data_IF_259776845083
#
_entry.id   IF_259776845083
#
_cell.length_a   1.000
_cell.length_b   1.000
_cell.length_c   1.000
_cell.angle_alpha   90.00
_cell.angle_beta   90.00
_cell.angle_gamma   90.00
#
_symmetry.space_group_name_H-M   'P 1'
#
loop_
_entity.id
_entity.type
_entity.pdbx_description
1 polymer ?
#
# COMPACT_ATOMS: atom_id res chain seq x y z
N UNK A 1 -8.68 25.25 -12.26
CA UNK A 1 -7.72 23.68 -13.45
C UNK A 1 -9.26 23.06 -12.96
N UNK A 2 -9.48 22.29 -14.61
CA UNK A 2 -10.65 21.42 -14.53
C UNK A 2 -10.05 19.79 -13.92
N UNK A 3 -11.07 19.42 -13.29
CA UNK A 3 -10.60 18.29 -12.80
C UNK A 3 -9.66 17.34 -13.98
N UNK A 4 -9.91 17.54 -15.07
CA UNK A 4 -10.20 16.50 -16.23
C UNK A 4 -8.67 16.49 -17.23
N UNK A 5 -7.92 16.74 -16.83
CA UNK A 5 -6.59 16.73 -17.66
C UNK A 5 -5.75 16.12 -16.39
N UNK A 6 -5.69 14.85 -16.22
CA UNK A 6 -4.33 14.43 -15.68
C UNK A 6 -3.98 12.83 -16.26
N UNK A 7 -3.14 12.64 -17.30
CA UNK A 7 -2.77 11.81 -18.24
C UNK A 7 -2.30 11.04 -17.18
N UNK A 8 -1.40 10.80 -16.16
CA UNK A 8 -0.72 10.00 -15.50
C UNK A 8 -2.35 9.20 -14.83
N UNK A 9 -3.36 10.24 -14.59
CA UNK A 9 -4.41 9.59 -13.65
C UNK A 9 -5.42 8.45 -14.64
N UNK A 10 -5.38 8.95 -15.45
CA UNK A 10 -6.13 8.22 -17.19
C UNK A 10 -6.00 7.10 -17.19
N UNK A 11 -3.96 6.79 -17.15
CA UNK A 11 -3.41 5.67 -17.65
C UNK A 11 -3.95 4.80 -16.55
N UNK A 12 -3.41 5.66 -15.25
CA UNK A 12 -3.37 4.40 -13.93
C UNK A 12 -5.02 3.63 -13.86
N UNK A 13 -6.08 4.55 -14.29
CA UNK A 13 -7.51 3.85 -14.74
C UNK A 13 -7.82 2.95 -15.74
N UNK A 14 -6.94 3.03 -16.62
CA UNK A 14 -7.12 2.31 -17.66
C UNK A 14 -5.95 0.75 -17.45
N UNK A 15 -4.95 0.80 -16.80
CA UNK A 15 -4.14 -0.15 -16.74
C UNK A 15 -4.54 -1.02 -15.54
N UNK A 16 -5.50 0.02 -14.61
CA UNK A 16 -5.77 -0.75 -13.44
C UNK A 16 -7.29 -1.80 -13.43
N UNK A 17 -8.31 -1.17 -14.51
CA UNK A 17 -9.06 -1.81 -15.24
C UNK A 17 -8.76 -3.39 -16.23
N UNK A 18 -7.98 -3.66 -16.71
CA UNK A 18 -7.31 -4.61 -17.06
C UNK A 18 -6.88 -5.62 -16.14
N UNK A 19 -6.66 -5.26 -15.21
CA UNK A 19 -6.12 -6.16 -13.79
C UNK A 19 -7.01 -7.44 -13.56
N UNK A 20 -8.53 -7.31 -14.04
CA UNK A 20 -8.69 -8.58 -14.06
C UNK A 20 -9.38 -8.81 -12.16
N UNK A 21 -9.09 -8.52 -11.43
CA UNK A 21 -9.38 -9.17 -10.41
C UNK A 21 -8.25 -10.07 -9.42
N UNK A 22 -6.88 -10.00 -10.23
CA UNK A 22 -6.01 -10.28 -9.47
C UNK A 22 -4.90 -9.81 -8.53
N UNK A 23 -6.00 -8.93 -7.16
CA UNK A 23 -5.68 -7.78 -6.26
C UNK A 23 -4.65 -8.34 -5.70
N UNK A 24 -4.15 -9.40 -5.21
CA UNK A 24 -3.08 -10.03 -4.32
C UNK A 24 -1.92 -9.96 -5.18
N UNK A 25 -1.83 -9.95 -6.31
CA UNK A 25 -0.68 -10.09 -7.23
C UNK A 25 -0.15 -8.94 -7.26
N UNK A 26 -1.32 -7.71 -7.80
CA UNK A 26 -1.06 -6.50 -8.34
C UNK A 26 -1.18 -5.63 -7.06
N UNK A 27 -1.75 -5.52 -5.77
CA UNK A 27 -1.89 -4.21 -4.79
C UNK A 27 -0.66 -3.61 -4.66
N UNK A 28 0.76 -4.12 -4.85
CA UNK A 28 1.51 -2.95 -4.26
C UNK A 28 1.91 -2.45 -5.85
N UNK A 29 1.65 -2.95 -7.34
CA UNK A 29 1.66 -1.77 -8.59
C UNK A 29 0.70 -0.88 -8.49
N UNK A 30 -0.60 -1.20 -7.47
CA UNK A 30 -1.48 -0.21 -7.97
C UNK A 30 -1.39 1.03 -6.73
N UNK A 31 -1.14 0.33 -5.38
CA UNK A 31 -0.82 1.43 -4.54
C UNK A 31 0.32 2.22 -4.88
N UNK A 32 1.42 2.05 -5.85
CA UNK A 32 2.64 2.86 -6.19
C UNK A 32 2.21 3.63 -7.45
N UNK A 33 1.28 3.16 -8.38
CA UNK A 33 0.57 3.80 -9.55
C UNK A 33 -0.60 5.20 -9.17
N UNK A 34 -1.19 4.69 -7.90
CA UNK A 34 -1.89 5.33 -7.51
C UNK A 34 -1.57 6.72 -6.45
N UNK A 35 -0.24 6.40 -5.86
CA UNK A 35 0.72 7.51 -5.40
C UNK A 35 1.08 8.60 -6.56
N UNK A 36 1.45 7.61 -7.57
CA UNK A 36 2.02 8.46 -8.47
C UNK A 36 0.73 9.37 -9.18
N UNK A 37 0.12 8.96 -9.91
CA UNK A 37 -1.11 9.19 -10.07
C UNK A 37 -1.91 10.46 -9.63
N UNK A 38 -1.55 10.53 -8.25
CA UNK A 38 -1.99 11.54 -7.33
C UNK A 38 -0.61 12.83 -6.56
N UNK A 39 0.63 12.37 -7.41
CA UNK A 39 1.19 13.37 -6.66
C UNK A 39 1.83 13.20 -5.56
N UNK A 40 1.50 11.98 -4.80
CA UNK A 40 1.95 11.75 -3.58
C UNK A 40 2.98 10.62 -3.40
N UNK A 41 3.89 11.01 -2.10
CA UNK A 41 5.63 9.95 -2.28
C UNK A 41 4.82 8.41 -2.21
N UNK A 42 5.71 7.46 -2.56
CA UNK A 42 5.58 6.32 -2.36
C UNK A 42 5.93 5.27 -1.49
N UNK A 43 5.16 3.93 -1.17
CA UNK A 43 6.30 3.15 0.11
C UNK A 43 7.82 3.26 -0.24
N UNK A 44 9.00 3.24 0.55
CA UNK A 44 10.25 3.16 0.56
C UNK A 44 10.30 1.17 0.50
N UNK A 45 11.59 0.76 0.35
CA UNK A 45 12.19 -0.65 0.42
C UNK A 45 11.86 -1.12 1.82
N UNK A 46 11.62 -1.91 2.06
CA UNK A 46 11.39 -2.42 3.63
C UNK A 46 13.18 -2.48 4.09
N UNK A 47 13.68 -2.31 5.44
CA UNK A 47 15.08 -2.88 5.58
C UNK A 47 14.45 -4.09 6.88
N UNK A 48 15.95 -4.32 7.36
CA UNK A 48 15.85 -5.67 8.36
C UNK A 48 15.30 -5.14 9.70
N UNK A 49 15.96 -3.58 10.09
CA UNK A 49 14.93 -3.48 10.91
C UNK A 49 13.69 -2.98 10.77
N UNK A 50 12.69 -3.43 11.30
CA UNK A 50 11.42 -3.13 11.40
C UNK A 50 10.88 -1.78 11.93
N UNK A 51 11.77 -0.98 12.99
CA UNK A 51 11.61 0.19 13.39
C UNK A 51 11.77 1.05 12.40
N UNK A 52 12.56 1.28 11.55
CA UNK A 52 12.70 1.84 10.37
C UNK A 52 12.05 1.80 9.29
N UNK A 53 11.08 1.09 9.06
CA UNK A 53 9.87 0.78 8.02
C UNK A 53 8.97 1.78 8.60
N UNK A 54 8.80 2.93 8.14
CA UNK A 54 7.91 4.16 8.57
C UNK A 54 6.68 4.26 7.36
N UNK A 55 7.59 3.80 6.40
CA UNK A 55 6.46 4.12 4.80
C UNK A 55 6.77 2.36 4.28
N UNK A 56 6.12 1.89 3.85
CA UNK A 56 6.51 -0.02 3.44
C UNK A 56 5.75 -0.73 3.32
N UNK A 57 5.78 -1.70 2.19
CA UNK A 57 4.94 -2.83 1.83
C UNK A 57 5.04 -3.70 3.44
N UNK A 58 4.57 -4.82 3.68
CA UNK A 58 4.33 -6.11 3.70
C UNK A 58 5.67 -5.83 5.69
N UNK A 59 4.87 -4.52 6.30
CA UNK A 59 5.30 -4.58 8.02
C UNK A 59 4.76 -5.08 8.60
N UNK A 60 5.95 -5.88 9.27
CA UNK A 60 5.68 -7.17 10.43
C UNK A 60 4.93 -6.54 11.47
N UNK A 61 3.63 -7.27 12.04
CA UNK A 61 3.33 -6.59 12.77
C UNK A 61 3.06 -8.01 14.18
N UNK A 62 2.76 -7.68 15.65
CA UNK A 62 2.43 -9.00 16.40
C UNK A 62 0.99 -8.89 16.36
N UNK A 63 -0.53 -9.42 16.05
CA UNK A 63 -1.49 -9.21 16.43
C UNK A 63 -1.90 -10.06 17.57
N UNK A 64 -2.62 -9.46 18.56
CA UNK A 64 -2.76 -9.23 20.15
C UNK A 64 -4.20 -9.96 20.18
N UNK A 65 -4.25 -11.13 20.91
CA UNK A 65 -5.65 -11.82 21.12
C UNK A 65 -6.20 -11.48 22.51
N UNK A 66 -7.89 -11.84 22.49
CA UNK A 66 -8.09 -11.77 23.65
C UNK A 66 -7.61 -12.67 24.91
N UNK A 67 -7.17 -13.85 24.32
CA UNK A 67 -7.07 -14.84 25.36
C UNK A 67 -4.94 -14.20 25.64
N UNK A 68 -4.72 -13.18 25.12
CA UNK A 68 -3.62 -12.91 25.65
C UNK A 68 -2.19 -13.41 24.55
N UNK A 69 -2.56 -14.34 23.64
CA UNK A 69 -1.18 -14.51 22.88
C UNK A 69 -1.28 -13.49 21.68
N UNK A 70 -0.16 -13.79 20.73
CA UNK A 70 -0.17 -13.35 19.99
C UNK A 70 0.10 -13.82 18.69
N UNK A 71 -0.17 -13.94 17.57
CA UNK A 71 0.07 -14.24 16.38
C UNK A 71 0.81 -13.06 15.76
N UNK A 72 2.49 -13.72 14.38
CA UNK A 72 2.77 -13.07 14.00
C UNK A 72 2.08 -12.31 12.39
N UNK A 73 1.97 -11.47 11.87
CA UNK A 73 1.28 -11.32 10.88
C UNK A 73 2.48 -9.76 9.90
N UNK A 74 1.24 -9.24 8.66
CA UNK A 74 1.96 -7.99 8.51
C UNK A 74 1.14 -7.68 7.58
N UNK A 75 1.05 -6.14 7.75
CA UNK A 75 0.57 -5.07 6.89
C UNK A 75 1.10 -5.12 5.94
N UNK A 76 -0.31 -4.74 4.45
CA UNK A 76 0.16 -5.06 3.27
C UNK A 76 1.04 -3.52 2.46
N UNK A 77 0.28 -2.30 3.59
CA UNK A 77 0.68 -1.40 3.12
C UNK A 77 1.23 -0.30 4.39
N UNK A 78 1.70 -0.30 5.55
CA UNK A 78 1.71 0.99 6.56
C UNK A 78 2.58 1.97 6.03
N UNK A 79 1.68 2.84 6.60
CA UNK A 79 2.33 4.43 6.95
C UNK A 79 2.96 4.83 8.26
N UNK A 80 3.64 5.45 9.13
CA UNK A 80 3.03 5.72 10.26
C UNK A 80 2.33 6.95 10.44
N UNK A 81 1.88 6.79 11.42
CA UNK A 81 0.62 8.13 12.09
C UNK A 81 -0.58 7.88 10.89
N UNK A 82 -0.60 7.42 9.88
CA UNK A 82 -2.19 7.22 8.99
C UNK A 82 -2.90 5.69 9.05
N UNK A 83 -3.87 6.08 8.30
CA UNK A 83 -4.71 4.84 7.89
C UNK A 83 -3.84 3.60 7.57
N UNK A 84 -4.29 2.38 7.69
CA UNK A 84 -3.47 1.06 7.54
C UNK A 84 -4.47 0.56 6.11
N UNK A 85 -3.53 -0.10 5.35
CA UNK A 85 -4.11 -1.14 4.56
C UNK A 85 -3.62 -2.57 4.66
N UNK A 86 -4.92 -3.32 5.08
CA UNK A 86 -4.89 -4.66 5.13
C UNK A 86 -5.99 -5.15 4.68
N UNK A 87 -5.72 -6.44 3.98
CA UNK A 87 -6.17 -8.01 3.31
C UNK A 87 -6.79 -8.54 3.84
#
# INVERSE_FOLDING_TARGET
MSKADNPTLEKFIEDSLLSGGAETANYQLFVVGLCEALGLGRPQMAQESNELNDYVFQRRVDFKHGDGTRTPGYIDCYKRDCFILVH
#
